data_IF_162434420367
#
_entry.id   IF_162434420367
#
_cell.length_a   1.000
_cell.length_b   1.000
_cell.length_c   1.000
_cell.angle_alpha   90.00
_cell.angle_beta   90.00
_cell.angle_gamma   90.00
#
_symmetry.space_group_name_H-M   'P 1'
#
loop_
_entity.id
_entity.type
_entity.pdbx_description
1 polymer ?
#
# COMPACT_ATOMS: atom_id res chain seq x y z
N UNK A 1 11.76 22.85 12.50
CA UNK A 1 11.71 21.72 13.37
C UNK A 1 10.04 22.33 14.47
N UNK A 2 8.98 21.38 13.64
CA UNK A 2 7.57 21.00 14.49
C UNK A 2 7.91 20.12 15.35
N UNK A 3 6.43 20.12 16.39
CA UNK A 3 6.24 18.88 16.98
C UNK A 3 4.84 18.21 16.42
N UNK A 4 5.25 16.83 15.94
CA UNK A 4 4.25 16.42 15.17
C UNK A 4 3.74 15.17 16.47
N UNK A 5 2.58 14.93 16.54
CA UNK A 5 1.94 13.95 17.09
C UNK A 5 1.14 12.79 16.22
N UNK A 6 1.20 11.45 16.43
CA UNK A 6 0.70 10.28 15.36
C UNK A 6 0.19 9.75 16.24
N UNK A 7 -1.34 8.93 15.75
CA UNK A 7 -2.12 7.92 17.21
C UNK A 7 -2.85 7.45 15.84
N UNK A 8 -2.76 5.73 16.48
CA UNK A 8 -3.54 4.78 15.71
C UNK A 8 -4.21 4.34 16.77
N UNK A 9 -5.31 3.58 16.13
CA UNK A 9 -5.60 2.28 17.48
C UNK A 9 -6.11 1.35 16.54
N UNK A 10 -5.51 0.94 15.60
CA UNK A 10 -5.89 -0.59 15.09
C UNK A 10 -4.72 -1.69 15.28
N UNK A 11 -4.54 -2.38 14.73
CA UNK A 11 -3.45 -3.58 15.02
C UNK A 11 -2.36 -2.72 16.05
N UNK A 12 -1.37 -4.31 17.02
CA UNK A 12 -0.48 -3.40 17.64
C UNK A 12 0.91 -3.51 16.79
N UNK A 13 1.86 -2.34 16.56
CA UNK A 13 2.48 -2.59 15.60
C UNK A 13 3.83 -1.68 16.74
N UNK A 14 5.01 -1.41 15.85
CA UNK A 14 6.23 -0.39 16.70
C UNK A 14 7.14 -0.31 15.97
N UNK A 15 8.24 0.62 16.00
CA UNK A 15 9.04 1.02 14.94
C UNK A 15 10.10 -0.26 14.27
N UNK A 16 10.13 -1.54 15.69
CA UNK A 16 10.73 -2.95 14.76
C UNK A 16 10.30 -3.62 13.83
N UNK A 17 8.82 -3.21 14.06
CA UNK A 17 7.85 -4.63 13.19
C UNK A 17 8.50 -4.81 11.32
N UNK A 18 8.31 -3.93 11.27
CA UNK A 18 8.78 -3.61 9.45
C UNK A 18 10.21 -4.68 9.14
N UNK A 19 10.79 -4.08 10.18
CA UNK A 19 12.25 -5.19 10.16
C UNK A 19 11.54 -6.85 10.23
N UNK A 20 11.02 -7.05 11.47
CA UNK A 20 10.85 -8.36 11.35
C UNK A 20 9.97 -8.63 10.69
N UNK A 21 9.26 -8.64 10.23
CA UNK A 21 8.22 -8.98 9.40
C UNK A 21 7.29 -8.64 8.21
N UNK A 22 6.51 -8.94 7.44
CA UNK A 22 5.28 -8.44 6.46
C UNK A 22 4.55 -7.58 7.33
N UNK A 23 3.52 -6.10 6.70
CA UNK A 23 2.54 -5.79 7.73
C UNK A 23 1.47 -5.14 6.71
N UNK A 24 0.61 -4.48 7.04
CA UNK A 24 -0.51 -4.40 6.53
C UNK A 24 -0.23 -2.92 5.30
N UNK A 25 -0.42 -2.65 4.55
CA UNK A 25 -0.11 -1.52 3.54
C UNK A 25 -0.21 -0.02 4.70
N UNK A 26 -1.78 0.18 4.98
CA UNK A 26 -1.93 1.29 6.04
C UNK A 26 -0.97 1.16 7.45
N UNK A 27 -0.31 0.41 8.09
CA UNK A 27 0.57 0.51 9.39
C UNK A 27 1.75 0.33 8.64
N UNK A 28 1.95 0.17 7.36
CA UNK A 28 3.24 0.43 7.03
C UNK A 28 3.78 1.91 6.30
N UNK A 29 2.73 2.75 5.77
CA UNK A 29 2.65 3.95 5.80
C UNK A 29 2.52 4.89 6.77
N UNK A 30 1.91 4.43 7.31
CA UNK A 30 1.81 5.16 9.10
C UNK A 30 3.46 5.39 9.66
N UNK A 31 4.30 3.92 9.55
CA UNK A 31 5.46 4.14 10.17
C UNK A 31 6.73 5.24 9.27
N UNK A 32 6.50 4.62 7.80
CA UNK A 32 7.34 5.55 6.78
C UNK A 32 7.22 6.72 6.31
N UNK A 33 5.78 7.43 7.04
CA UNK A 33 5.58 8.66 6.93
C UNK A 33 6.16 9.33 8.11
N UNK A 34 6.28 8.83 9.37
CA UNK A 34 6.64 9.10 10.83
C UNK A 34 8.04 9.15 10.83
N UNK A 35 8.85 8.10 10.36
CA UNK A 35 10.17 8.30 9.58
C UNK A 35 10.99 9.10 9.15
N UNK A 36 10.37 9.58 8.21
CA UNK A 36 10.65 10.36 7.11
C UNK A 36 10.14 12.15 7.67
N UNK A 37 9.50 12.20 8.41
CA UNK A 37 8.89 13.53 9.02
C UNK A 37 9.99 13.46 9.92
N UNK A 38 10.62 12.14 11.10
CA UNK A 38 11.52 12.70 11.97
C UNK A 38 12.90 13.02 10.97
N UNK A 39 13.35 12.35 10.42
CA UNK A 39 14.35 12.48 9.13
C UNK A 39 14.89 13.77 9.09
N UNK A 40 13.74 14.40 8.55
CA UNK A 40 13.52 15.55 8.36
C UNK A 40 13.70 16.62 9.42
N UNK A 41 13.81 16.03 10.79
CA UNK A 41 14.17 17.13 11.84
C UNK A 41 12.79 17.22 12.60
N UNK A 42 11.96 17.15 12.35
CA UNK A 42 10.65 17.23 13.55
C UNK A 42 10.55 16.20 14.29
N UNK A 43 10.08 16.55 15.72
CA UNK A 43 9.77 15.66 17.08
C UNK A 43 8.92 15.22 16.58
N UNK A 44 8.88 13.97 16.30
CA UNK A 44 7.39 13.05 16.02
C UNK A 44 7.60 12.10 16.85
N UNK A 45 5.82 11.82 17.49
CA UNK A 45 5.91 10.62 18.16
C UNK A 45 4.50 10.25 18.60
N UNK A 46 4.98 8.65 18.05
CA UNK A 46 3.29 7.71 17.66
C UNK A 46 2.65 7.61 18.79
N UNK A 47 1.33 7.39 18.89
CA UNK A 47 0.80 6.90 20.37
C UNK A 47 -0.26 5.49 19.53
N UNK A 48 0.26 4.60 19.69
CA UNK A 48 -0.62 3.36 19.24
C UNK A 48 -0.62 2.41 20.20
N UNK A 49 -0.80 1.05 19.87
CA UNK A 49 -1.03 -0.36 20.66
C UNK A 49 0.25 -0.88 21.12
N UNK A 50 1.27 -0.33 20.52
CA UNK A 50 2.41 -0.44 21.22
C UNK A 50 2.76 -1.34 22.51
N UNK A 51 3.66 -2.01 22.59
CA UNK A 51 3.75 -2.87 24.26
C UNK A 51 4.25 -2.22 25.27
N UNK A 52 5.29 -1.39 24.50
CA UNK A 52 6.61 -0.32 25.79
C UNK A 52 6.86 1.19 24.91
N UNK A 53 7.13 1.84 25.73
CA UNK A 53 7.50 3.35 24.80
C UNK A 53 8.42 2.61 24.65
N UNK A 54 9.55 3.05 23.12
CA UNK A 54 10.69 3.44 22.48
C UNK A 54 10.87 4.04 21.76
N UNK A 55 12.51 4.50 20.97
CA UNK A 55 12.71 4.99 20.36
C UNK A 55 13.48 4.54 18.95
N UNK A 56 13.13 4.57 17.88
CA UNK A 56 13.63 3.53 16.90
C UNK A 56 13.58 4.98 15.31
N UNK A 57 14.50 5.09 14.36
CA UNK A 57 14.49 6.13 13.33
C UNK A 57 14.28 7.36 13.88
N UNK A 58 14.70 7.88 15.21
CA UNK A 58 14.59 9.04 16.08
C UNK A 58 12.78 9.28 15.91
N UNK A 59 11.90 8.59 15.57
CA UNK A 59 10.34 8.45 15.97
C UNK A 59 10.42 7.88 17.58
N UNK A 60 9.83 8.49 18.31
CA UNK A 60 9.40 7.98 19.71
C UNK A 60 8.07 7.19 19.54
N UNK A 61 7.56 5.94 20.10
CA UNK A 61 6.42 5.73 20.43
C UNK A 61 6.05 5.47 21.56
N UNK A 62 4.67 5.57 21.95
CA UNK A 62 4.07 5.48 22.96
C UNK A 62 3.07 4.94 23.32
N UNK A 63 2.59 3.98 24.17
CA UNK A 63 1.42 3.05 24.40
C UNK A 63 0.38 4.00 24.16
N UNK A 64 -0.79 4.17 23.49
CA UNK A 64 -2.01 4.98 23.52
C UNK A 64 -2.59 5.23 24.73
N UNK A 65 -2.80 4.14 26.04
CA UNK A 65 -3.42 4.06 27.27
C UNK A 65 -2.38 5.19 28.08
N UNK A 66 -0.95 5.40 27.75
CA UNK A 66 -0.66 6.40 28.68
C UNK A 66 -1.06 7.69 28.39
N UNK A 67 -1.94 8.14 27.63
CA UNK A 67 -2.16 9.29 27.29
C UNK A 67 -1.91 10.12 25.64
N UNK A 68 -2.32 11.16 25.39
CA UNK A 68 -1.49 11.41 24.10
C UNK A 68 -1.58 13.01 24.46
N UNK A 69 -0.60 13.63 24.33
CA UNK A 69 -0.47 15.49 24.88
C UNK A 69 -1.46 16.09 24.02
N UNK A 70 -1.48 17.16 24.52
CA UNK A 70 -3.07 18.08 24.72
C UNK A 70 -2.43 19.25 23.39
N UNK A 71 -1.30 19.12 23.38
CA UNK A 71 -0.66 20.08 22.19
C UNK A 71 -0.02 19.14 21.18
N UNK A 72 0.21 20.00 19.96
CA UNK A 72 0.62 19.71 18.94
C UNK A 72 0.97 20.78 17.58
N UNK A 73 2.28 21.05 17.06
CA UNK A 73 1.82 21.66 15.95
C UNK A 73 0.99 21.04 14.74
N UNK A 74 1.15 19.96 14.71
CA UNK A 74 0.39 18.80 13.51
C UNK A 74 0.18 17.50 14.47
N UNK A 75 -0.61 17.41 14.61
CA UNK A 75 -1.84 15.97 14.41
C UNK A 75 -2.22 15.45 14.06
N UNK A 76 -1.87 14.00 13.86
CA UNK A 76 -2.04 12.92 12.41
C UNK A 76 -2.61 11.92 13.30
N UNK A 77 -4.33 12.12 12.96
CA UNK A 77 -5.18 11.22 13.30
C UNK A 77 -5.22 9.76 12.68
N UNK A 78 -5.16 8.72 12.84
CA UNK A 78 -5.21 7.45 11.69
C UNK A 78 -6.57 6.67 11.63
N UNK A 79 -7.13 7.06 10.58
CA UNK A 79 -8.26 6.57 10.53
C UNK A 79 -9.36 5.94 11.52
N UNK A 80 -9.21 6.30 12.49
CA UNK A 80 -9.96 6.06 13.90
C UNK A 80 -10.93 7.32 14.35
N UNK A 81 -12.20 7.05 14.13
CA UNK A 81 -13.04 8.15 14.62
C UNK A 81 -12.74 8.69 16.20
N UNK A 82 -12.62 7.76 17.25
CA UNK A 82 -11.91 7.81 18.53
C UNK A 82 -10.44 8.78 18.70
N UNK A 83 -9.95 8.86 17.41
CA UNK A 83 -8.41 9.47 17.64
C UNK A 83 -8.51 11.05 17.25
N UNK A 84 -9.62 11.26 16.26
CA UNK A 84 -9.82 12.93 15.76
C UNK A 84 -9.95 13.74 17.36
N UNK A 85 -9.85 13.55 18.22
CA UNK A 85 -10.14 14.83 19.37
C UNK A 85 -9.02 14.72 20.48
N UNK A 86 -8.00 13.77 19.85
CA UNK A 86 -7.62 13.21 21.46
C UNK A 86 -6.18 14.48 21.89
N UNK A 87 -6.06 15.19 20.54
CA UNK A 87 -4.90 16.38 20.54
C UNK A 87 -5.65 17.78 20.75
N UNK A 88 -6.17 17.96 21.65
CA UNK A 88 -7.56 19.27 21.60
C UNK A 88 -6.76 20.33 20.84
N UNK A 89 -5.92 20.90 21.32
CA UNK A 89 -5.04 22.05 20.86
C UNK A 89 -3.69 22.01 20.24
N UNK A 90 -4.07 21.33 19.25
CA UNK A 90 -3.53 20.96 17.44
C UNK A 90 -3.72 22.23 16.87
N UNK A 91 -2.41 22.84 16.63
CA UNK A 91 -2.55 23.83 15.70
C UNK A 91 -2.87 23.35 14.03
N UNK A 92 -2.81 22.57 13.66
CA UNK A 92 -3.33 21.63 13.11
C UNK A 92 -3.55 20.00 13.18
N UNK A 93 -4.96 19.88 12.26
CA UNK A 93 -5.34 18.34 12.52
C UNK A 93 -5.57 17.64 11.10
N UNK A 94 -4.75 16.78 10.99
CA UNK A 94 -5.25 15.70 9.69
C UNK A 94 -5.98 14.45 10.25
N UNK A 95 -6.75 13.64 9.56
CA UNK A 95 -7.74 12.84 9.51
C UNK A 95 -6.74 11.93 8.40
N UNK A 96 -5.96 11.14 8.54
CA UNK A 96 -5.38 10.63 7.19
C UNK A 96 -5.99 8.92 7.24
N UNK A 97 -6.97 8.63 6.23
CA UNK A 97 -8.06 7.74 6.02
C UNK A 97 -7.14 6.65 4.88
N UNK A 98 -7.11 5.39 4.96
CA UNK A 98 -6.97 4.30 4.44
C UNK A 98 -7.91 3.44 3.50
N UNK A 99 -9.36 3.74 3.97
CA UNK A 99 -10.40 3.38 2.96
C UNK A 99 -11.40 4.57 2.54
N UNK A 100 -12.24 3.99 1.22
CA UNK A 100 -13.32 4.76 0.58
C UNK A 100 -13.78 5.03 1.49
N UNK A 101 -14.41 6.84 1.73
CA UNK A 101 -14.42 7.62 2.59
C UNK A 101 -15.97 7.69 2.72
N UNK A 102 -16.74 6.19 2.26
CA UNK A 102 -18.02 6.53 2.61
C UNK A 102 -18.42 5.87 4.04
N UNK A 103 -17.32 5.11 4.63
CA UNK A 103 -17.65 4.74 6.23
C UNK A 103 -17.93 6.01 7.51
N UNK A 104 -16.86 7.45 6.58
CA UNK A 104 -17.65 9.04 7.36
C UNK A 104 -18.70 9.44 7.28
N UNK A 105 -19.69 8.48 6.25
CA UNK A 105 -20.94 9.20 6.66
C UNK A 105 -21.93 8.56 7.52
N UNK A 106 -21.20 7.93 8.94
CA UNK A 106 -21.69 7.37 9.91
C UNK A 106 -21.76 8.39 10.89
N UNK A 107 -22.78 8.87 11.39
CA UNK A 107 -22.87 9.82 12.72
C UNK A 107 -22.10 10.18 13.38
N UNK A 108 -21.08 8.91 14.27
CA UNK A 108 -20.15 9.15 14.76
C UNK A 108 -18.46 9.43 14.37
N UNK A 109 -18.42 9.38 12.86
CA UNK A 109 -17.26 10.51 12.21
C UNK A 109 -18.36 11.77 11.61
N UNK A 110 -19.06 12.02 11.74
CA UNK A 110 -19.95 13.11 11.19
C UNK A 110 -19.69 14.14 11.72
N UNK A 111 -20.14 13.94 13.29
CA UNK A 111 -19.93 14.43 14.69
C UNK A 111 -18.68 15.33 14.78
N UNK A 112 -17.72 14.61 15.14
CA UNK A 112 -16.33 14.58 15.04
C UNK A 112 -15.78 15.44 13.71
N UNK A 113 -15.59 15.27 12.59
CA UNK A 113 -15.55 16.08 11.46
C UNK A 113 -16.37 17.58 11.62
N UNK A 114 -17.71 17.69 11.95
CA UNK A 114 -18.13 18.97 12.11
C UNK A 114 -17.85 19.41 13.32
N UNK A 115 -17.10 19.22 14.32
CA UNK A 115 -16.80 19.99 15.58
C UNK A 115 -15.16 20.02 15.70
N UNK A 116 -14.40 19.11 14.73
CA UNK A 116 -12.79 19.18 15.11
C UNK A 116 -12.58 19.88 13.39
N UNK A 117 -12.91 19.76 12.45
CA UNK A 117 -12.80 19.96 10.73
C UNK A 117 -11.50 19.69 10.17
N UNK A 118 -10.79 18.20 10.65
CA UNK A 118 -9.63 18.31 10.16
C UNK A 118 -9.20 18.27 8.92
N UNK A 119 -8.25 18.70 8.55
CA UNK A 119 -7.59 18.30 6.71
C UNK A 119 -7.89 16.65 6.84
N UNK A 120 -8.38 16.24 5.69
CA UNK A 120 -8.53 14.65 5.28
C UNK A 120 -7.76 14.60 4.23
N UNK A 121 -6.62 13.76 4.49
CA UNK A 121 -6.03 13.05 3.51
C UNK A 121 -6.24 11.73 2.62
N UNK A 122 -6.18 11.92 1.44
CA UNK A 122 -6.56 10.84 0.20
C UNK A 122 -4.96 10.10 -0.07
N UNK A 123 -5.02 8.60 -0.21
CA UNK A 123 -3.61 8.48 -1.14
C UNK A 123 -3.70 8.64 -2.51
N UNK A 124 -4.90 8.45 -3.11
CA UNK A 124 -5.36 8.73 -4.70
C UNK A 124 -6.04 9.65 -4.91
N UNK A 125 -6.59 10.21 -6.16
CA UNK A 125 -7.72 11.18 -7.32
C UNK A 125 -8.65 10.04 -6.59
N UNK A 126 -8.85 8.56 -7.13
CA UNK A 126 -10.08 7.43 -6.54
C UNK A 126 -10.48 7.59 -5.10
N UNK A 127 -9.48 7.29 -4.38
CA UNK A 127 -9.72 7.96 -3.12
C UNK A 127 -10.42 8.72 -2.47
N UNK A 128 -10.19 10.28 -3.00
CA UNK A 128 -10.60 11.34 -2.87
C UNK A 128 -11.84 11.46 -3.14
N UNK A 129 -12.31 11.23 -4.35
CA UNK A 129 -13.93 10.91 -4.90
C UNK A 129 -14.69 10.55 -4.50
N UNK A 130 -14.41 9.64 -3.17
CA UNK A 130 -14.99 8.31 -2.43
C UNK A 130 -15.76 9.19 -1.35
N UNK A 131 -14.85 10.45 -0.90
CA UNK A 131 -15.64 11.65 -0.02
C UNK A 131 -17.13 12.34 -0.20
N UNK A 132 -18.22 12.41 0.97
CA UNK A 132 -19.21 13.04 0.42
C UNK A 132 -19.10 14.59 -0.08
N UNK A 133 -19.47 15.30 -0.86
CA UNK A 133 -18.90 16.80 -0.91
C UNK A 133 -19.78 17.72 0.22
N UNK A 134 -20.69 16.67 1.01
CA UNK A 134 -21.06 17.90 2.10
C UNK A 134 -20.52 17.52 3.34
N UNK A 135 -19.74 16.69 3.34
CA UNK A 135 -18.57 16.21 4.62
C UNK A 135 -18.22 17.78 4.89
N UNK A 136 -18.38 18.21 6.39
CA UNK A 136 -17.70 18.80 7.43
C UNK A 136 -16.01 18.74 7.07
N UNK A 137 -15.04 19.38 6.76
CA UNK A 137 -13.70 19.24 6.63
C UNK A 137 -13.08 20.51 6.66
N UNK A 138 -12.55 20.45 7.34
CA UNK A 138 -11.04 21.70 7.40
C UNK A 138 -10.04 21.88 5.77
N UNK A 139 -9.69 20.71 5.28
CA UNK A 139 -9.54 20.48 4.22
C UNK A 139 -9.00 19.57 3.30
N UNK A 140 -9.05 19.54 2.08
CA UNK A 140 -8.61 17.90 1.38
C UNK A 140 -7.34 17.46 0.80
N UNK A 141 -6.80 17.12 1.17
CA UNK A 141 -5.48 16.41 0.02
C UNK A 141 -5.41 15.51 -0.35
N UNK A 142 -4.85 15.56 -1.54
CA UNK A 142 -4.18 13.81 -1.95
C UNK A 142 -2.92 13.59 -2.06
N UNK A 143 -2.30 12.83 -0.74
CA UNK A 143 -0.88 12.84 -0.89
C UNK A 143 -0.94 10.94 -0.69
N UNK A 144 -0.10 10.92 -2.15
CA UNK A 144 0.27 9.37 -2.43
C UNK A 144 1.02 9.05 -1.62
N UNK A 145 0.84 7.74 -0.83
CA UNK A 145 2.11 7.08 -0.58
C UNK A 145 3.36 7.36 -1.31
N UNK A 146 4.40 7.09 -0.35
CA UNK A 146 5.49 7.11 -0.97
C UNK A 146 6.57 5.56 -0.92
N UNK A 147 7.28 5.21 -1.83
CA UNK A 147 7.60 3.86 -2.08
C UNK A 147 9.24 3.68 -1.05
N UNK A 148 9.39 2.62 -0.80
CA UNK A 148 10.17 2.70 0.45
C UNK A 148 11.52 2.00 -0.08
N UNK A 149 12.68 2.93 1.18
CA UNK A 149 13.69 2.68 0.34
C UNK A 149 14.12 1.33 -0.21
N UNK A 150 13.82 0.70 0.21
CA UNK A 150 14.55 -0.95 -0.41
C UNK A 150 13.44 -1.08 -1.92
N UNK A 151 13.40 -0.60 -2.29
CA UNK A 151 12.49 -0.41 -3.74
C UNK A 151 13.14 0.30 -4.00
N UNK A 152 13.55 1.55 -3.77
CA UNK A 152 13.90 2.65 -4.84
C UNK A 152 15.29 2.37 -4.89
N UNK A 153 16.45 1.84 -3.92
CA UNK A 153 17.15 1.46 -4.14
C UNK A 153 17.59 0.25 -4.67
N UNK A 154 17.08 -0.98 -5.36
CA UNK A 154 16.72 -2.00 -5.80
C UNK A 154 17.68 -1.97 -7.09
N UNK A 155 18.91 -2.89 -7.27
CA UNK A 155 19.21 -3.20 -8.76
C UNK A 155 18.59 -4.10 -9.45
N UNK A 156 17.75 -4.08 -10.43
CA UNK A 156 16.64 -5.10 -10.89
C UNK A 156 17.89 -5.23 -12.22
N UNK A 157 17.68 -6.70 -12.47
CA UNK A 157 18.74 -7.14 -13.67
C UNK A 157 18.10 -6.00 -14.89
N UNK A 158 18.40 -5.41 -16.00
CA UNK A 158 18.69 -5.37 -17.55
C UNK A 158 17.90 -6.38 -18.35
N UNK A 159 18.09 -7.39 -18.47
CA UNK A 159 18.10 -8.15 -19.08
C UNK A 159 16.35 -8.87 -18.61
N UNK A 160 16.01 -9.24 -19.33
CA UNK A 160 14.59 -10.28 -19.26
C UNK A 160 14.72 -11.31 -18.35
N UNK A 161 14.14 -11.44 -17.45
CA UNK A 161 14.15 -12.56 -16.13
C UNK A 161 13.19 -13.70 -17.34
N UNK A 162 13.16 -15.11 -16.16
CA UNK A 162 12.04 -15.75 -16.44
C UNK A 162 10.44 -15.61 -16.34
N UNK A 163 9.92 -15.71 -17.00
CA UNK A 163 8.28 -15.98 -17.15
C UNK A 163 7.31 -15.92 -15.92
N UNK A 164 8.17 -15.41 -15.03
CA UNK A 164 7.73 -15.49 -13.69
C UNK A 164 7.11 -14.22 -13.10
N UNK A 165 5.51 -14.21 -12.97
CA UNK A 165 4.85 -13.76 -12.37
C UNK A 165 4.15 -13.23 -10.76
N UNK A 166 4.79 -12.02 -10.12
CA UNK A 166 4.36 -11.85 -8.91
C UNK A 166 2.98 -11.32 -8.50
N UNK A 167 2.37 -12.11 -7.28
CA UNK A 167 1.00 -11.69 -6.29
C UNK A 167 1.42 -11.37 -5.14
N UNK A 168 1.38 -10.06 -4.78
CA UNK A 168 2.32 -9.78 -3.27
C UNK A 168 0.53 -9.20 -2.48
N UNK A 169 -0.58 -9.42 -2.67
CA UNK A 169 -1.31 -8.73 -2.05
C UNK A 169 -2.37 -9.70 -1.33
N UNK A 170 -3.67 -9.60 -0.67
CA UNK A 170 -4.38 -10.37 0.42
C UNK A 170 -4.94 -11.37 -0.88
N UNK A 171 -5.52 -12.68 -0.29
CA UNK A 171 -5.78 -13.71 -1.76
C UNK A 171 -7.16 -13.06 -1.72
N UNK A 172 -8.14 -12.59 -0.91
CA UNK A 172 -9.36 -11.79 -1.35
C UNK A 172 -9.32 -10.91 -2.09
N UNK A 173 -8.34 -9.88 -2.63
CA UNK A 173 -7.90 -9.54 -3.87
C UNK A 173 -7.59 -10.13 -5.10
N UNK A 174 -8.96 -10.60 -5.60
CA UNK A 174 -9.13 -11.06 -7.30
C UNK A 174 -7.94 -11.87 -7.02
N UNK A 175 -7.46 -12.75 -5.91
CA UNK A 175 -6.76 -13.91 -6.67
C UNK A 175 -6.91 -15.16 -7.02
N UNK A 176 -8.33 -14.96 -6.72
CA UNK A 176 -8.80 -16.46 -7.34
C UNK A 176 -9.41 -16.04 -8.55
N UNK A 177 -9.63 -15.35 -8.64
CA UNK A 177 -9.87 -14.60 -10.19
C UNK A 177 -8.96 -14.59 -11.18
N UNK A 178 -7.64 -14.30 -11.05
CA UNK A 178 -6.37 -14.34 -11.45
C UNK A 178 -6.01 -15.82 -11.53
N UNK A 179 -6.38 -16.95 -10.92
CA UNK A 179 -5.92 -18.43 -10.19
C UNK A 179 -6.71 -18.85 -11.66
N UNK A 180 -8.04 -18.36 -12.04
CA UNK A 180 -9.12 -18.90 -13.19
C UNK A 180 -8.16 -17.95 -14.18
N UNK A 181 -8.23 -17.28 -14.70
CA UNK A 181 -7.40 -16.73 -15.98
C UNK A 181 -5.71 -17.51 -16.03
N UNK A 182 -4.97 -17.69 -14.71
CA UNK A 182 -3.64 -18.43 -14.93
C UNK A 182 -4.22 -19.77 -15.91
N UNK A 183 -5.07 -20.10 -15.16
CA UNK A 183 -5.15 -21.92 -15.89
C UNK A 183 -5.46 -21.98 -16.99
N UNK A 184 -6.28 -20.71 -17.88
CA UNK A 184 -7.30 -21.01 -19.18
C UNK A 184 -6.65 -20.36 -19.88
N UNK A 185 -5.85 -19.16 -19.73
CA UNK A 185 -5.38 -18.29 -20.74
C UNK A 185 -3.96 -17.78 -20.43
N UNK A 186 -3.28 -17.98 -19.21
CA UNK A 186 -1.40 -17.61 -19.44
C UNK A 186 -1.18 -19.05 -19.60
N UNK A 187 -0.80 -19.98 -18.67
CA UNK A 187 0.07 -20.84 -18.49
C UNK A 187 -0.28 -21.87 -19.98
N UNK A 188 -1.27 -22.04 -20.55
CA UNK A 188 -1.25 -22.91 -21.67
C UNK A 188 -0.17 -22.08 -22.82
N UNK A 189 -0.24 -20.76 -22.58
CA UNK A 189 0.39 -20.18 -23.63
C UNK A 189 1.29 -19.54 -23.78
N UNK A 190 2.09 -19.60 -22.35
CA UNK A 190 3.55 -19.15 -21.71
C UNK A 190 4.17 -20.50 -21.49
N UNK A 191 5.52 -21.10 -22.29
CA UNK A 191 5.75 -22.43 -21.64
C UNK A 191 6.39 -22.23 -20.44
N UNK A 192 6.77 -22.34 -19.17
CA UNK A 192 7.34 -22.39 -18.12
C UNK A 192 7.24 -20.94 -17.28
N UNK A 193 5.53 -20.37 -17.70
CA UNK A 193 5.24 -19.52 -16.87
C UNK A 193 4.64 -20.31 -15.28
N UNK A 194 5.23 -19.25 -14.23
CA UNK A 194 5.30 -19.09 -12.83
C UNK A 194 4.40 -18.39 -12.25
N UNK A 195 3.32 -18.36 -11.43
CA UNK A 195 2.67 -17.52 -10.23
C UNK A 195 2.74 -17.68 -9.31
N UNK A 196 3.86 -16.75 -8.81
CA UNK A 196 4.28 -16.67 -7.17
C UNK A 196 3.46 -15.95 -6.31
N UNK A 197 2.80 -16.71 -5.51
CA UNK A 197 2.08 -16.00 -4.68
C UNK A 197 2.58 -15.66 -3.06
N UNK A 198 3.37 -14.62 -3.16
CA UNK A 198 3.76 -13.71 -1.28
C UNK A 198 2.28 -13.66 -0.53
N UNK A 199 1.38 -14.57 -0.14
CA UNK A 199 0.23 -13.79 0.75
C UNK A 199 0.13 -14.84 1.93
N UNK A 200 -0.36 -14.21 3.18
CA UNK A 200 -0.48 -15.26 4.34
C UNK A 200 -1.50 -14.57 5.15
N UNK A 201 -2.82 -14.85 5.42
CA UNK A 201 -3.65 -14.33 6.57
C UNK A 201 -2.95 -13.43 7.76
N UNK A 202 -1.69 -14.73 7.92
CA UNK A 202 -0.96 -13.68 9.54
C UNK A 202 -0.70 -12.48 9.16
N UNK A 203 -0.20 -11.63 7.91
CA UNK A 203 0.23 -10.46 7.45
C UNK A 203 -0.78 -9.56 7.91
N UNK A 204 -2.10 -9.41 7.65
CA UNK A 204 -3.19 -8.82 8.41
C UNK A 204 -3.65 -9.04 9.88
N UNK A 205 -2.96 -9.34 10.79
CA UNK A 205 -3.01 -9.49 12.44
C UNK A 205 -4.38 -9.93 12.40
N UNK A 206 -5.20 -9.56 13.50
CA UNK A 206 -6.78 -9.98 13.97
C UNK A 206 -7.42 -9.45 12.41
N UNK A 207 -7.46 -8.91 11.64
CA UNK A 207 -8.04 -8.83 10.35
C UNK A 207 -8.24 -9.94 9.36
N UNK A 208 -6.23 -10.35 9.42
CA UNK A 208 -6.45 -11.76 8.79
C UNK A 208 -7.26 -13.22 9.64
N UNK A 209 -6.86 -13.01 10.76
CA UNK A 209 -7.57 -14.06 11.57
C UNK A 209 -9.21 -14.24 11.46
N UNK A 210 -9.75 -13.40 11.47
CA UNK A 210 -11.13 -13.11 11.41
C UNK A 210 -11.82 -13.80 9.84
N UNK A 211 -11.02 -13.73 9.07
CA UNK A 211 -11.08 -13.89 7.60
C UNK A 211 -10.14 -15.82 6.92
N UNK A 212 -9.45 -16.15 7.83
CA UNK A 212 -8.42 -16.98 7.42
C UNK A 212 -9.52 -17.93 6.59
N UNK A 213 -10.70 -18.60 6.79
CA UNK A 213 -10.99 -19.71 6.37
C UNK A 213 -11.42 -18.96 4.95
N UNK A 214 -11.41 -17.91 4.49
CA UNK A 214 -11.87 -17.25 3.34
C UNK A 214 -10.70 -17.55 2.63
N UNK A 215 -9.80 -16.49 3.81
CA UNK A 215 -8.26 -16.39 2.44
C UNK A 215 -7.74 -17.83 2.64
N UNK A 216 -7.96 -18.84 3.25
CA UNK A 216 -6.84 -20.36 3.07
C UNK A 216 -7.81 -20.97 1.72
N UNK A 217 -9.20 -21.07 1.48
CA UNK A 217 -10.03 -21.22 0.75
C UNK A 217 -8.84 -21.05 -0.61
N UNK A 218 -8.32 -20.06 -1.24
CA UNK A 218 -8.57 -19.56 -2.05
C UNK A 218 -6.52 -19.80 -2.42
N UNK A 219 -6.06 -19.73 -0.90
CA UNK A 219 -4.58 -20.18 -1.31
C UNK A 219 -4.28 -22.20 -1.04
N UNK A 220 -5.41 -22.69 -0.27
CA UNK A 220 -6.09 -24.12 -0.94
C UNK A 220 -5.77 -24.27 -2.70
N UNK A 221 -6.50 -23.41 -3.22
CA UNK A 221 -6.97 -23.69 -4.62
C UNK A 221 -5.77 -23.79 -5.13
N UNK A 222 -5.13 -22.77 -4.71
CA UNK A 222 -3.86 -22.04 -5.55
C UNK A 222 -2.59 -23.37 -5.30
N UNK A 223 -2.68 -24.00 -4.15
CA UNK A 223 -1.90 -24.88 -3.70
C UNK A 223 -1.85 -26.05 -4.74
N UNK A 224 -3.67 -26.46 -5.37
CA UNK A 224 -3.78 -27.37 -6.21
C UNK A 224 -3.26 -27.49 -7.56
N UNK A 225 -2.82 -25.89 -7.71
CA UNK A 225 -2.00 -25.61 -9.17
C UNK A 225 -0.59 -25.84 -9.25
N UNK A 226 -0.01 -26.08 -8.25
CA UNK A 226 1.81 -26.98 -8.67
C UNK A 226 1.54 -26.96 -9.95
N UNK A 227 1.05 -27.46 -10.52
CA UNK A 227 1.49 -28.57 -12.02
C UNK A 227 0.86 -27.99 -13.41
N UNK A 228 0.62 -26.39 -12.66
CA UNK A 228 0.48 -25.46 -13.76
C UNK A 228 1.14 -23.82 -13.35
N UNK A 229 2.36 -24.34 -12.69
CA UNK A 229 3.20 -23.31 -12.15
C UNK A 229 2.81 -22.30 -11.12
N UNK A 230 2.22 -22.73 -10.47
CA UNK A 230 1.52 -21.83 -8.99
C UNK A 230 2.38 -22.32 -8.28
N UNK A 231 3.13 -21.28 -7.52
CA UNK A 231 4.13 -21.08 -6.44
C UNK A 231 3.70 -20.30 -5.37
N UNK A 232 3.20 -21.03 -4.35
CA UNK A 232 3.24 -20.23 -2.87
C UNK A 232 4.41 -20.13 -2.29
N UNK A 233 4.54 -18.65 -1.39
CA UNK A 233 5.38 -18.43 -0.96
C UNK A 233 4.93 -17.72 0.60
N UNK A 234 6.11 -17.79 1.11
CA UNK A 234 5.65 -16.87 2.59
C UNK A 234 5.70 -15.39 2.27
N UNK A 235 4.85 -14.54 2.90
CA UNK A 235 5.46 -13.20 2.91
C UNK A 235 6.65 -13.08 3.41
N UNK A 236 7.30 -11.79 2.75
CA UNK A 236 8.62 -11.51 2.95
C UNK A 236 8.57 -9.90 3.44
N UNK A 237 9.44 -9.87 4.71
CA UNK A 237 10.04 -8.08 4.64
C UNK A 237 10.12 -7.51 3.52
N UNK A 238 10.06 -6.20 4.04
CA UNK A 238 10.46 -5.21 2.35
C UNK A 238 11.43 -5.01 1.87
N UNK A 239 12.85 -5.25 2.40
CA UNK A 239 14.31 -5.62 1.62
C UNK A 239 13.78 -7.37 1.01
N UNK A 240 13.94 -7.80 1.50
CA UNK A 240 13.76 -9.30 0.94
C UNK A 240 12.70 -9.44 0.02
N UNK A 241 11.51 -8.78 -0.22
CA UNK A 241 10.55 -8.83 -1.06
C UNK A 241 11.32 -8.01 -1.73
N UNK A 242 12.29 -6.59 -2.41
CA UNK A 242 12.72 -6.07 -3.05
C UNK A 242 13.35 -7.00 -3.75
N UNK A 243 14.10 -7.61 -3.51
CA UNK A 243 15.37 -8.43 -4.09
C UNK A 243 14.23 -9.36 -4.40
N UNK A 244 13.51 -10.55 -4.36
CA UNK A 244 13.13 -11.48 -4.80
C UNK A 244 12.18 -10.73 -5.84
N UNK A 245 11.51 -9.48 -5.71
CA UNK A 245 10.75 -9.32 -7.07
C UNK A 245 11.79 -8.28 -8.33
N UNK A 246 12.68 -8.13 -7.84
CA UNK A 246 13.71 -8.20 -9.11
C UNK A 246 14.44 -8.93 -10.28
N UNK A 247 13.67 -10.44 -9.62
CA UNK A 247 13.80 -11.42 -10.25
C UNK A 247 12.81 -12.00 -11.15
N UNK A 248 11.81 -11.26 -11.09
CA UNK A 248 10.17 -10.94 -12.19
C UNK A 248 10.32 -10.91 -12.90
N UNK A 249 9.36 -11.39 -13.88
CA UNK A 249 9.10 -10.25 -15.15
C UNK A 249 7.42 -9.27 -15.23
N UNK A 250 6.53 -10.05 -14.20
CA UNK A 250 6.04 -8.94 -13.96
C UNK A 250 5.00 -9.21 -13.02
N UNK A 251 4.06 -7.89 -12.76
CA UNK A 251 2.76 -8.36 -11.99
C UNK A 251 1.75 -8.40 -12.49
N UNK A 252 0.60 -8.87 -12.34
CA UNK A 252 -0.55 -9.39 -12.72
C UNK A 252 -1.57 -9.16 -11.32
N UNK A 253 -2.38 -7.70 -11.82
CA UNK A 253 -3.38 -7.63 -10.45
C UNK A 253 -4.65 -7.46 -10.84
N UNK A 254 -5.12 -7.22 -10.80
CA UNK A 254 -6.61 -6.98 -11.68
C UNK A 254 -7.30 -5.37 -10.60
N UNK A 255 -7.08 -5.45 -9.27
CA UNK A 255 -7.78 -4.28 -8.94
C UNK A 255 -8.37 -4.78 -7.79
N UNK A 256 -8.99 -4.33 -6.97
CA UNK A 256 -10.17 -4.24 -5.78
C UNK A 256 -11.03 -2.95 -5.60
N UNK A 257 -12.32 -2.96 -5.55
CA UNK A 257 -13.27 -1.75 -5.46
C UNK A 257 -13.07 -1.23 -4.12
N UNK A 258 -12.34 -1.51 -2.86
CA UNK A 258 -11.84 -1.14 -1.96
C UNK A 258 -10.66 -0.83 -1.61
N UNK A 259 -9.97 -0.76 -2.59
CA UNK A 259 -8.45 -0.30 -2.60
C UNK A 259 -8.57 0.97 -3.09
N UNK A 260 -7.57 1.65 -2.35
CA UNK A 260 -7.50 3.12 -2.27
C UNK A 260 -6.37 3.89 -2.85
N UNK A 261 -4.87 2.67 -2.84
CA UNK A 261 -3.81 3.02 -3.33
C UNK A 261 -2.62 1.90 -3.87
N UNK A 262 -3.32 0.51 -3.68
CA UNK A 262 -1.96 -0.31 -4.24
C UNK A 262 -0.80 0.09 -4.02
N UNK A 263 -0.11 -0.58 -2.85
CA UNK A 263 1.59 -0.16 -2.56
C UNK A 263 2.05 -1.17 -3.49
N UNK A 264 1.86 -2.97 -3.66
CA UNK A 264 1.66 -3.90 -4.38
C UNK A 264 2.17 -3.23 -5.57
N UNK A 265 1.42 -2.75 -6.96
CA UNK A 265 1.65 -2.29 -7.81
C UNK A 265 3.25 -1.32 -8.00
N UNK A 266 2.57 -0.43 -7.09
CA UNK A 266 3.74 0.64 -6.89
C UNK A 266 4.90 -0.03 -6.64
N UNK A 267 5.30 -0.68 -6.03
CA UNK A 267 6.51 -1.08 -5.19
C UNK A 267 7.14 -2.47 -6.03
N UNK A 268 6.41 -3.17 -6.93
CA UNK A 268 6.72 -3.97 -7.96
C UNK A 268 7.32 -2.93 -8.98
N UNK A 269 6.75 -2.01 -9.70
CA UNK A 269 7.17 -1.08 -10.55
C UNK A 269 8.14 -0.23 -10.37
N UNK A 270 8.61 -0.21 -8.87
CA UNK A 270 9.98 0.46 -8.19
C UNK A 270 11.19 -0.52 -8.65
N UNK A 271 10.91 -1.82 -8.66
CA UNK A 271 11.86 -2.67 -9.19
C UNK A 271 12.04 -3.06 -10.50
N UNK A 272 10.82 -2.49 -11.45
CA UNK A 272 10.89 -2.56 -12.77
C UNK A 272 10.16 -3.17 -13.71
N UNK A 273 9.26 -4.23 -12.29
CA UNK A 273 8.27 -5.41 -12.77
C UNK A 273 7.06 -4.45 -13.71
N UNK A 274 6.95 -4.61 -15.17
CA UNK A 274 5.62 -4.31 -15.92
C UNK A 274 4.17 -4.81 -15.30
N UNK A 275 2.98 -4.08 -15.00
CA UNK A 275 1.71 -4.05 -14.69
C UNK A 275 1.17 -4.42 -15.59
N UNK A 276 0.11 -5.63 -15.36
CA UNK A 276 -1.02 -5.99 -16.03
C UNK A 276 -2.23 -5.79 -15.03
N UNK A 277 -3.29 -4.50 -14.54
CA UNK A 277 -4.18 -4.34 -14.20
C UNK A 277 -5.53 -4.19 -15.16
N UNK A 278 -6.68 -3.76 -13.94
CA UNK A 278 -8.03 -3.66 -14.80
C UNK A 278 -8.28 -2.15 -13.96
N UNK A 279 -9.19 -1.29 -14.78
CA UNK A 279 -9.66 -0.39 -14.24
C UNK A 279 -10.32 -0.22 -13.01
N UNK A 280 -10.28 -1.24 -11.61
CA UNK A 280 -11.07 -1.27 -10.62
C UNK A 280 -10.61 -0.76 -9.13
N UNK A 281 -10.93 0.12 -8.70
CA UNK A 281 -10.53 0.85 -7.20
C UNK A 281 -9.34 2.03 -7.93
N UNK A 282 -8.40 2.09 -6.77
CA UNK A 282 -7.67 3.18 -7.58
C UNK A 282 -6.34 2.57 -8.19
N UNK A 283 -6.45 1.29 -8.69
CA UNK A 283 -5.49 0.35 -9.44
C UNK A 283 -4.71 1.10 -10.80
N UNK A 284 -5.66 1.56 -11.32
CA UNK A 284 -5.30 2.39 -12.56
C UNK A 284 -4.05 3.37 -12.69
N UNK A 285 -4.37 4.24 -11.92
CA UNK A 285 -3.84 5.41 -10.85
C UNK A 285 -1.90 5.67 -10.89
N UNK A 286 -1.72 3.62 -10.97
CA UNK A 286 -0.43 2.97 -10.78
C UNK A 286 0.02 3.10 -12.00
N UNK A 287 -0.53 3.02 -12.98
CA UNK A 287 -0.11 2.36 -14.76
C UNK A 287 -0.30 3.25 -15.66
N UNK A 288 0.63 3.93 -16.11
CA UNK A 288 0.62 4.55 -17.47
C UNK A 288 0.65 3.85 -18.55
N UNK A 289 -0.40 3.29 -18.98
CA UNK A 289 -0.69 2.76 -19.94
C UNK A 289 -0.26 2.67 -21.26
N UNK A 290 0.32 1.51 -21.70
CA UNK A 290 1.27 1.06 -23.01
C UNK A 290 3.26 1.29 -22.23
N UNK A 291 3.42 2.22 -21.19
CA UNK A 291 4.43 2.46 -20.80
C UNK A 291 5.19 1.76 -19.59
N UNK A 292 4.59 2.28 -18.78
CA UNK A 292 4.33 1.02 -17.74
C UNK A 292 4.07 -0.07 -17.18
N UNK A 293 3.56 -0.13 -18.11
CA UNK A 293 2.73 -1.71 -18.00
C UNK A 293 0.67 -1.43 -19.03
N UNK A 294 0.08 -2.07 -18.41
CA UNK A 294 -1.09 -1.71 -19.39
C UNK A 294 -2.53 -1.56 -18.50
N UNK A 295 -3.55 -0.95 -18.99
CA UNK A 295 -4.75 -0.82 -18.01
C UNK A 295 -5.69 -1.83 -19.06
N UNK A 296 -5.78 -3.46 -18.56
CA UNK A 296 -7.21 -4.14 -19.46
C UNK A 296 -8.05 -3.73 -19.15
N UNK A 297 -8.72 -3.70 -20.79
CA UNK A 297 -10.26 -2.88 -20.59
C UNK A 297 -11.47 -4.35 -19.96
N UNK A 298 -10.56 -5.70 -20.33
CA UNK A 298 -11.72 -6.88 -19.97
C UNK A 298 -10.57 -8.07 -19.49
N UNK A 299 -11.23 -9.43 -19.24
CA UNK A 299 -10.39 -10.45 -18.60
C UNK A 299 -9.59 -10.81 -20.02
N UNK A 300 -10.35 -10.78 -21.46
CA UNK A 300 -9.73 -11.26 -22.92
C UNK A 300 -8.18 -10.28 -22.57
N UNK A 301 -8.25 -9.11 -22.90
CA UNK A 301 -7.20 -8.05 -23.12
C UNK A 301 -6.37 -8.02 -22.07
N UNK A 302 -6.53 -8.60 -20.14
CA UNK A 302 -5.50 -8.87 -19.56
C UNK A 302 -4.34 -9.83 -20.06
N UNK A 303 -5.56 -11.04 -19.90
CA UNK A 303 -4.39 -12.30 -20.64
C UNK A 303 -3.67 -12.54 -21.65
N UNK A 304 -4.44 -11.22 -22.40
CA UNK A 304 -3.61 -11.17 -23.74
C UNK A 304 -2.30 -10.26 -23.89
N UNK A 305 -2.30 -9.27 -23.02
CA UNK A 305 -1.16 -8.52 -22.36
C UNK A 305 -0.28 -8.88 -21.41
N UNK A 306 -1.11 -10.15 -20.71
CA UNK A 306 0.16 -10.53 -19.18
C UNK A 306 0.99 -11.51 -20.69
N UNK A 307 0.16 -12.36 -21.58
CA UNK A 307 1.25 -12.85 -22.44
C UNK A 307 2.23 -12.53 -23.20
N UNK A 308 2.05 -11.34 -23.74
CA UNK A 308 3.01 -10.13 -24.37
C UNK A 308 3.62 -10.19 -23.41
N UNK A 309 3.63 -9.93 -22.08
CA UNK A 309 4.73 -9.23 -21.55
C UNK A 309 5.65 -10.58 -20.67
N UNK A 310 5.31 -11.27 -21.00
CA UNK A 310 5.55 -12.77 -20.85
C UNK A 310 7.04 -13.44 -21.60
N UNK A 311 6.45 -13.33 -23.47
CA UNK A 311 6.99 -13.58 -24.16
C UNK A 311 8.32 -12.24 -25.16
N UNK A 312 7.46 -11.74 -24.80
CA UNK A 312 8.10 -10.23 -26.07
C UNK A 312 9.22 -9.71 -24.82
N UNK A 313 10.65 -9.95 -25.20
CA UNK A 313 11.57 -9.28 -24.28
C UNK A 313 11.79 -8.11 -24.60
N UNK A 314 11.46 -7.56 -26.10
CA UNK A 314 12.04 -5.90 -26.50
C UNK A 314 10.48 -5.38 -25.57
N UNK A 315 9.25 -5.66 -25.46
CA UNK A 315 8.09 -4.93 -24.80
C UNK A 315 8.53 -4.96 -23.25
N UNK A 316 8.97 -5.86 -23.15
CA UNK A 316 9.24 -6.17 -21.59
C UNK A 316 10.83 -5.11 -21.45
N UNK A 317 11.56 -4.81 -21.78
CA UNK A 317 12.54 -3.76 -21.91
C UNK A 317 12.05 -2.76 -21.51
N UNK A 318 11.20 -2.20 -22.88
CA UNK A 318 10.58 -1.17 -22.93
C UNK A 318 9.75 -0.48 -21.93
N UNK A 319 9.09 -1.57 -21.39
CA UNK A 319 7.71 -1.25 -20.07
C UNK A 319 8.76 -1.21 -18.65
N UNK A 320 10.30 -2.36 -18.61
CA UNK A 320 10.40 -1.94 -17.16
C UNK A 320 11.42 -0.52 -17.15
N UNK A 321 12.00 -0.36 -18.36
CA UNK A 321 12.59 1.20 -18.21
C UNK A 321 11.63 2.26 -17.56
N UNK A 322 10.60 2.35 -18.57
CA UNK A 322 9.47 3.36 -17.91
C UNK A 322 8.72 2.94 -16.37
N UNK A 323 8.92 2.11 -16.04
CA UNK A 323 8.15 1.51 -14.82
C UNK A 323 9.45 1.91 -13.78
N UNK A 324 10.68 1.86 -14.20
CA UNK A 324 11.59 2.58 -12.96
C UNK A 324 12.11 3.70 -13.10
N UNK A 325 11.53 4.19 -14.21
CA UNK A 325 11.58 5.71 -14.39
C UNK A 325 10.30 6.51 -13.58
N UNK A 326 9.25 6.18 -13.58
CA UNK A 326 8.05 6.54 -13.41
C UNK A 326 7.90 6.58 -11.92
N UNK A 327 8.14 5.04 -11.20
CA UNK A 327 7.74 4.84 -9.82
C UNK A 327 9.04 5.45 -9.15
N UNK A 328 10.24 5.73 -9.40
CA UNK A 328 11.10 6.27 -8.61
C UNK A 328 11.23 7.66 -7.76
N UNK A 329 10.20 8.60 -8.81
CA UNK A 329 9.87 9.47 -8.62
C UNK A 329 9.50 10.21 -7.39
N UNK A 330 9.22 9.15 -6.30
CA UNK A 330 7.96 9.60 -5.92
C UNK A 330 8.57 8.90 -4.27
N UNK A 331 8.66 9.40 -3.29
CA UNK A 331 9.87 8.41 -2.09
C UNK A 331 8.70 8.91 -0.81
N UNK A 332 9.03 8.15 0.47
CA UNK A 332 8.32 8.95 1.32
C UNK A 332 8.98 10.25 2.08
N UNK A 333 10.21 10.62 1.48
CA UNK A 333 10.68 11.89 2.00
C UNK A 333 9.54 13.39 0.86
N UNK A 334 9.73 12.46 -0.47
CA UNK A 334 8.24 13.80 -1.21
C UNK A 334 7.07 13.61 -0.43
N UNK A 335 6.60 12.84 0.00
CA UNK A 335 5.52 12.67 0.76
C UNK A 335 5.50 13.77 1.97
N UNK A 336 6.50 13.36 2.67
CA UNK A 336 6.69 13.95 4.16
C UNK A 336 6.84 15.35 4.03
N UNK A 337 7.47 15.89 2.36
CA UNK A 337 7.44 17.25 2.38
C UNK A 337 6.12 17.89 2.30
N UNK A 338 4.95 16.92 1.21
CA UNK A 338 3.82 17.60 1.71
C UNK A 338 2.98 18.04 2.73
N UNK A 339 3.11 16.63 3.43
CA UNK A 339 2.70 16.91 5.31
C UNK A 339 3.10 18.35 5.71
N UNK A 340 4.44 18.46 5.66
CA UNK A 340 4.77 19.33 6.38
C UNK A 340 4.51 20.59 5.89
N UNK A 341 3.85 20.82 4.53
CA UNK A 341 3.26 22.26 4.17
C UNK A 341 1.48 22.87 5.32
N UNK A 342 1.27 21.36 5.80
CA UNK A 342 -0.05 21.32 6.65
C UNK A 342 0.70 21.70 7.84
N UNK A 343 1.47 22.16 8.47
CA UNK A 343 2.28 22.43 9.65
C UNK A 343 2.04 24.25 9.45
N UNK A 344 1.24 24.88 10.59
CA UNK A 344 1.21 26.37 10.30
C UNK A 344 2.20 26.77 10.52
N UNK A 345 2.74 27.88 9.56
CA UNK A 345 3.88 28.80 10.09
C UNK A 345 3.56 29.63 11.37
#
# INVERSE_FOLDING_TARGET
MAVIRMADDGIAFDGDTLSRGPLGGAETAFISLAEALAARGHDVTIHNHCVASMKRHDVVWEPLQKGVPETADLYIANRGDRLIHLVPDARARVFWIHNPAQYLNKWRYWRKMARWRPTVVFSSEFHARSIAAWMPTGGKETIPYGISEAFLAADPPADPPPPHVAFTSSPLRSLDWLLGLWEQGICPHVPGAELHVFSSPKTYGAHGDARADAMNAVLDRARTMAELGVVLRDPLPKADLAEALAGFRAILYRGDPGETYCLAVGEAQAVGLPAVVQDIGCVAERVVDGETGFVAVDDTDFTRRGCAILKDDELWRRLHAAALAHQRQWSWDDAAAVFEKLVPV
#
